data_IF_983128237424
#
_entry.id   IF_983128237424
#
_cell.length_a   1.000
_cell.length_b   1.000
_cell.length_c   1.000
_cell.angle_alpha   90.00
_cell.angle_beta   90.00
_cell.angle_gamma   90.00
#
_symmetry.space_group_name_H-M   'P 1'
#
loop_
_entity.id
_entity.type
_entity.pdbx_description
1 polymer ?
#
# COMPACT_ATOMS: atom_id res chain seq x y z
N UNK A 1 -3.18 -6.41 9.14
CA UNK A 1 -2.29 -5.88 10.43
C UNK A 1 -2.72 -6.36 11.66
N UNK A 2 -4.02 -5.38 11.83
CA UNK A 2 -4.28 -5.74 13.02
C UNK A 2 -3.80 -7.13 13.32
N UNK A 3 -4.96 -7.92 12.71
CA UNK A 3 -5.02 -9.21 12.74
C UNK A 3 -4.18 -10.68 12.40
N UNK A 4 -3.09 -9.89 12.17
CA UNK A 4 -1.92 -10.89 12.46
C UNK A 4 -0.78 -10.55 13.50
N UNK A 5 -0.63 -8.74 14.08
CA UNK A 5 0.20 -8.60 14.66
C UNK A 5 -0.29 -7.75 15.78
N UNK A 6 -1.87 -8.04 16.09
CA UNK A 6 -2.62 -6.84 17.49
C UNK A 6 -2.23 -5.79 16.78
N UNK A 7 -2.02 -4.74 18.16
CA UNK A 7 -2.57 -2.85 18.63
C UNK A 7 -0.88 -2.62 17.59
N UNK A 8 -0.04 -3.43 18.42
CA UNK A 8 1.45 -3.07 17.89
C UNK A 8 2.33 -3.52 16.58
N UNK A 9 1.37 -4.28 15.58
CA UNK A 9 1.49 -4.40 14.58
C UNK A 9 0.72 -3.08 13.65
N UNK A 10 -0.57 -2.82 14.06
CA UNK A 10 -1.31 -2.03 13.08
C UNK A 10 -0.93 -0.76 13.39
N UNK A 11 -0.24 -0.36 14.75
CA UNK A 11 0.45 1.21 14.97
C UNK A 11 1.55 1.14 13.89
N UNK A 12 2.20 0.07 13.63
CA UNK A 12 3.65 0.53 12.76
C UNK A 12 2.76 0.16 11.09
N UNK A 13 2.15 -0.52 10.64
CA UNK A 13 1.29 -0.15 9.69
C UNK A 13 0.81 1.14 9.40
N UNK A 14 0.15 1.64 9.80
CA UNK A 14 -0.36 3.02 9.88
C UNK A 14 1.00 4.44 9.74
N UNK A 15 2.13 4.05 10.52
CA UNK A 15 2.99 4.84 9.85
C UNK A 15 4.07 4.27 8.81
N UNK A 16 3.94 2.92 8.44
CA UNK A 16 4.49 2.35 7.19
C UNK A 16 3.73 3.15 6.16
N UNK A 17 2.40 3.29 6.36
CA UNK A 17 1.01 3.81 5.12
C UNK A 17 1.64 5.76 5.14
N UNK A 18 1.75 6.25 6.29
CA UNK A 18 2.16 8.07 6.28
C UNK A 18 3.32 7.64 5.11
N UNK A 19 4.24 6.89 5.39
CA UNK A 19 5.46 6.91 4.14
C UNK A 19 5.33 6.54 2.41
N UNK A 20 4.46 5.32 2.55
CA UNK A 20 3.96 4.72 1.17
C UNK A 20 3.31 5.67 0.46
N UNK A 21 2.13 6.40 0.66
CA UNK A 21 1.24 7.22 0.06
C UNK A 21 2.16 8.46 -0.46
N UNK A 22 3.31 9.05 0.18
CA UNK A 22 3.74 10.32 -0.38
C UNK A 22 4.63 9.52 -1.80
N UNK A 23 5.46 8.02 -1.59
CA UNK A 23 6.18 7.84 -2.09
C UNK A 23 5.14 7.08 -3.68
N UNK A 24 3.94 6.65 -3.64
CA UNK A 24 3.21 5.97 -4.08
C UNK A 24 2.68 7.28 -5.24
N UNK A 25 2.51 8.25 -4.61
CA UNK A 25 2.29 9.22 -5.50
C UNK A 25 3.17 10.05 -6.43
N UNK A 26 4.53 10.17 -6.15
CA UNK A 26 5.69 10.67 -6.68
C UNK A 26 5.55 10.03 -7.55
N UNK A 27 6.21 8.48 -7.15
CA UNK A 27 6.48 7.69 -8.27
C UNK A 27 5.36 7.70 -9.24
N UNK A 28 4.13 7.75 -8.85
CA UNK A 28 2.89 7.53 -10.01
C UNK A 28 2.82 8.34 -10.81
N UNK A 29 2.90 9.59 -10.03
CA UNK A 29 3.03 10.92 -11.24
C UNK A 29 4.27 10.57 -12.24
N UNK A 30 5.64 10.51 -11.35
CA UNK A 30 6.46 10.05 -11.92
C UNK A 30 6.50 9.04 -13.38
N UNK A 31 5.96 8.38 -13.11
CA UNK A 31 5.79 7.68 -14.60
C UNK A 31 4.68 7.81 -15.46
N UNK A 32 3.63 8.58 -14.89
CA UNK A 32 2.37 9.21 -16.13
C UNK A 32 3.42 10.41 -16.56
N UNK A 33 4.38 11.20 -15.99
CA UNK A 33 5.26 12.13 -16.92
C UNK A 33 6.11 11.38 -17.64
N UNK A 34 6.78 10.37 -17.22
CA UNK A 34 7.79 10.10 -18.79
C UNK A 34 7.20 9.28 -19.50
N UNK A 35 5.77 8.60 -19.32
CA UNK A 35 4.74 8.36 -20.64
C UNK A 35 3.95 9.50 -21.20
N UNK A 36 3.88 10.47 -20.72
CA UNK A 36 3.05 11.28 -21.49
C UNK A 36 3.66 12.36 -21.71
N UNK A 37 5.38 12.75 -22.16
CA UNK A 37 6.11 13.88 -21.73
C UNK A 37 5.04 15.14 -22.97
N UNK A 38 4.56 14.56 -24.11
CA UNK A 38 4.08 15.68 -24.83
C UNK A 38 2.43 16.25 -24.04
N UNK A 39 1.55 15.41 -23.42
CA UNK A 39 0.09 15.97 -22.81
C UNK A 39 0.45 16.45 -21.40
N UNK A 40 1.61 15.65 -20.89
CA UNK A 40 1.87 16.10 -19.35
C UNK A 40 2.84 17.16 -19.18
N UNK A 41 2.63 18.41 -19.16
CA UNK A 41 3.81 18.95 -18.64
C UNK A 41 4.62 18.98 -17.07
N UNK A 42 5.94 19.51 -17.26
CA UNK A 42 6.09 19.39 -15.61
C UNK A 42 5.43 20.21 -14.45
N UNK A 43 4.85 21.01 -15.08
CA UNK A 43 4.18 22.15 -13.99
C UNK A 43 2.60 21.04 -13.86
N UNK A 44 1.67 20.74 -15.00
CA UNK A 44 0.69 19.74 -14.71
C UNK A 44 1.20 18.55 -13.24
N UNK A 45 2.15 18.17 -13.65
CA UNK A 45 2.89 17.30 -13.09
C UNK A 45 2.85 17.78 -11.38
N UNK A 46 3.78 18.69 -11.39
CA UNK A 46 4.04 19.49 -9.96
C UNK A 46 2.38 19.92 -9.38
N UNK A 47 1.81 20.17 -10.08
CA UNK A 47 0.87 20.75 -10.15
C UNK A 47 -0.83 19.72 -9.03
N UNK A 48 -0.80 18.27 -10.28
CA UNK A 48 -1.15 17.63 -9.66
C UNK A 48 -0.57 16.57 -8.63
N UNK A 49 0.25 16.44 -8.70
CA UNK A 49 1.19 15.91 -7.17
C UNK A 49 0.73 16.43 -5.88
N UNK A 50 1.27 18.16 -5.87
CA UNK A 50 0.51 19.15 -5.08
C UNK A 50 -0.55 18.61 -4.31
N UNK A 51 -1.69 18.85 -5.25
CA UNK A 51 -2.92 19.27 -5.00
C UNK A 51 -2.99 17.36 -4.37
N UNK A 52 -2.72 16.70 -4.96
CA UNK A 52 -3.23 15.48 -4.58
C UNK A 52 -2.47 14.34 -2.97
N UNK A 53 -1.10 14.61 -3.22
CA UNK A 53 -0.36 14.73 -2.51
C UNK A 53 -0.64 15.48 -0.80
N UNK A 54 -1.54 16.68 -0.69
CA UNK A 54 -1.04 17.45 0.51
C UNK A 54 -2.33 17.27 1.40
N UNK A 55 -3.50 16.57 0.71
CA UNK A 55 -4.67 16.68 1.98
C UNK A 55 -4.19 15.16 2.85
N UNK A 56 -3.74 14.29 2.32
CA UNK A 56 -3.36 12.69 2.51
C UNK A 56 -2.14 13.36 3.79
N UNK A 57 -1.18 14.25 3.29
CA UNK A 57 -0.05 14.39 4.38
C UNK A 57 -0.33 15.30 5.34
N UNK A 58 -1.18 16.45 5.05
CA UNK A 58 -1.90 17.63 6.05
C UNK A 58 -2.54 16.66 7.23
N UNK A 59 -3.27 15.90 6.34
CA UNK A 59 -4.08 14.67 7.30
C UNK A 59 -3.68 13.71 8.62
N UNK A 60 -2.58 13.06 7.40
CA UNK A 60 -1.42 12.21 8.54
C UNK A 60 -1.12 13.16 9.47
N UNK A 61 -0.26 14.57 9.27
CA UNK A 61 0.59 15.22 10.07
C UNK A 61 -0.42 16.32 11.53
N UNK A 62 -1.49 16.28 10.88
CA UNK A 62 -2.46 17.18 11.77
C UNK A 62 -2.73 15.94 12.73
N UNK A 63 -3.10 14.36 12.86
CA UNK A 63 -3.16 13.44 13.48
C UNK A 63 -2.49 12.92 14.25
N UNK A 64 -1.07 13.43 13.86
CA UNK A 64 0.36 13.02 14.84
C UNK A 64 0.29 14.15 15.59
N UNK A 65 -0.26 15.45 15.22
CA UNK A 65 -0.03 16.65 16.61
C UNK A 65 -1.42 16.25 16.93
N UNK A 66 -2.14 16.56 16.95
CA UNK A 66 -3.47 15.98 18.11
C UNK A 66 -2.98 14.27 18.84
N UNK A 67 -2.39 13.52 18.60
CA UNK A 67 -1.65 12.36 19.25
C UNK A 67 -0.70 12.85 20.11
N UNK A 68 0.41 14.10 20.16
CA UNK A 68 1.64 14.68 20.20
C UNK A 68 0.79 15.72 21.92
N UNK A 69 0.23 16.06 21.60
CA UNK A 69 -0.17 17.30 22.39
C UNK A 69 -1.93 16.67 22.80
N UNK A 70 -2.07 15.61 22.60
CA UNK A 70 -3.17 14.62 23.93
C UNK A 70 -4.24 15.48 23.42
N UNK A 71 -4.44 16.20 22.07
CA UNK A 71 -5.70 17.03 22.42
C UNK A 71 -7.07 16.06 22.38
N UNK A 72 -8.09 16.22 23.44
CA UNK A 72 -9.04 15.93 23.80
C UNK A 72 -10.21 16.58 22.69
N UNK A 73 -10.22 15.25 21.22
CA UNK A 73 -10.98 15.49 20.38
C UNK A 73 -12.92 15.47 21.20
N UNK A 74 -13.52 16.16 20.55
CA UNK A 74 -14.66 16.16 21.19
C UNK A 74 -15.80 14.29 20.72
N UNK A 75 -16.53 14.19 21.59
CA UNK A 75 -16.92 13.00 21.28
C UNK A 75 -17.38 12.24 19.82
N UNK A 76 -18.53 13.36 19.48
CA UNK A 76 -19.19 13.50 18.57
C UNK A 76 -18.06 13.64 17.43
N UNK A 77 -16.78 13.99 17.03
CA UNK A 77 -16.32 14.77 16.27
C UNK A 77 -15.80 12.88 16.10
N UNK A 78 -14.82 12.33 17.22
CA UNK A 78 -14.31 11.16 17.06
C UNK A 78 -15.20 10.08 17.02
N UNK A 79 -16.52 9.88 17.27
CA UNK A 79 -17.53 9.03 16.98
C UNK A 79 -17.74 9.44 14.91
N UNK A 80 -17.96 10.00 14.42
CA UNK A 80 -17.93 11.04 13.01
C UNK A 80 -16.72 10.54 12.07
N UNK A 81 -15.34 10.86 12.72
CA UNK A 81 -13.98 10.40 12.11
C UNK A 81 -14.46 8.43 12.24
N UNK A 82 -14.65 8.35 13.45
CA UNK A 82 -14.50 6.75 13.24
C UNK A 82 -15.46 5.80 12.44
N UNK A 83 -16.51 6.08 12.54
CA UNK A 83 -18.04 5.36 11.65
C UNK A 83 -17.22 6.04 10.40
N UNK A 84 -16.38 6.97 9.61
CA UNK A 84 -16.57 7.59 8.17
C UNK A 84 -15.05 6.01 7.97
N UNK A 85 -14.11 6.02 9.22
CA UNK A 85 -12.82 5.61 8.55
C UNK A 85 -13.61 3.90 8.37
N UNK A 86 -14.41 3.41 9.16
CA UNK A 86 -14.66 2.11 9.36
C UNK A 86 -16.11 1.65 8.21
N UNK A 87 -16.05 2.74 7.27
CA UNK A 87 -16.63 2.34 5.77
C UNK A 87 -15.85 2.42 4.69
N UNK A 88 -14.66 3.17 5.14
CA UNK A 88 -13.48 3.34 3.87
C UNK A 88 -13.06 1.42 3.29
N UNK A 89 -12.99 0.51 4.22
CA UNK A 89 -12.57 -0.12 3.78
C UNK A 89 -13.17 -1.45 2.41
N UNK A 90 -14.87 -1.47 2.72
CA UNK A 90 -15.82 -1.62 2.41
C UNK A 90 -16.54 -0.91 1.51
N UNK A 91 -16.09 0.63 1.06
CA UNK A 91 -16.20 1.23 -0.16
C UNK A 91 -15.41 0.84 -1.40
N UNK A 92 -14.20 0.83 -0.96
CA UNK A 92 -12.91 0.86 -1.68
C UNK A 92 -13.43 -0.90 -2.28
N UNK A 93 -13.53 -1.67 -1.47
CA UNK A 93 -13.53 -3.21 -2.16
C UNK A 93 -15.08 -3.30 -2.87
N UNK A 94 -16.01 -2.59 -2.53
CA UNK A 94 -17.20 -1.96 -3.19
C UNK A 94 -16.87 -1.31 -4.65
N UNK A 95 -16.06 -0.50 -4.84
CA UNK A 95 -15.60 -0.23 -6.11
C UNK A 95 -15.02 -1.19 -6.85
N UNK A 96 -14.09 -1.73 -6.21
CA UNK A 96 -12.82 -2.66 -7.28
C UNK A 96 -14.31 -3.75 -7.60
N UNK A 97 -14.91 -4.17 -6.99
CA UNK A 97 -16.46 -4.95 -7.57
C UNK A 97 -17.13 -4.59 -8.23
N UNK A 98 -17.41 -3.23 -8.47
CA UNK A 98 -18.34 -2.87 -9.62
C UNK A 98 -17.26 -2.76 -10.98
N UNK A 99 -16.29 -2.43 -10.61
CA UNK A 99 -15.56 -2.30 -12.00
C UNK A 99 -14.87 -3.67 -12.64
N UNK A 100 -15.50 -4.96 -12.24
CA UNK A 100 -14.97 -6.15 -12.39
C UNK A 100 -15.93 -6.35 -13.86
N UNK A 101 -15.24 -6.73 -14.38
CA UNK A 101 -15.54 -7.19 -15.93
C UNK A 101 -15.31 -8.87 -16.03
N UNK A 102 -16.49 -9.85 -16.01
CA UNK A 102 -16.49 -11.20 -16.43
C UNK A 102 -16.45 -11.70 -17.61
N UNK A 103 -16.23 -10.67 -19.12
CA UNK A 103 -16.08 -10.89 -20.00
C UNK A 103 -14.59 -10.77 -20.07
N UNK A 104 -13.75 -10.24 -19.29
CA UNK A 104 -12.71 -10.42 -20.10
C UNK A 104 -11.62 -11.33 -20.69
N UNK A 105 -10.99 -10.65 -21.92
CA UNK A 105 -10.21 -11.56 -22.68
C UNK A 105 -9.46 -12.25 -22.26
N UNK A 106 -8.93 -13.76 -22.69
CA UNK A 106 -8.10 -15.07 -21.97
C UNK A 106 -6.14 -14.02 -21.47
N UNK A 107 -5.91 -13.07 -22.91
CA UNK A 107 -5.12 -12.65 -22.90
C UNK A 107 -4.86 -11.62 -21.87
N UNK A 108 -5.74 -10.59 -21.09
CA UNK A 108 -5.53 -9.59 -20.26
C UNK A 108 -5.82 -10.61 -19.07
N UNK A 109 -6.88 -11.74 -18.99
CA UNK A 109 -6.59 -12.18 -17.66
C UNK A 109 -5.15 -12.90 -17.32
N UNK A 110 -4.37 -13.26 -18.32
CA UNK A 110 -3.02 -13.71 -18.13
C UNK A 110 -2.07 -13.07 -17.50
N UNK A 111 -2.30 -11.60 -18.24
CA UNK A 111 -1.63 -10.91 -17.94
C UNK A 111 -1.97 -10.19 -16.56
N UNK A 112 -2.86 -10.05 -16.21
CA UNK A 112 -3.42 -9.81 -14.67
C UNK A 112 -3.12 -10.76 -13.95
N UNK A 113 -2.98 -12.37 -13.97
CA UNK A 113 -2.66 -13.14 -13.22
C UNK A 113 -0.83 -13.22 -13.02
N UNK A 114 -0.16 -12.65 -13.91
CA UNK A 114 1.41 -12.46 -13.81
C UNK A 114 1.81 -11.24 -13.29
N UNK A 115 1.21 -10.11 -13.85
CA UNK A 115 1.16 -9.21 -12.57
C UNK A 115 0.95 -9.49 -10.94
N UNK A 116 0.21 -10.05 -10.99
CA UNK A 116 -0.39 -10.03 -9.37
C UNK A 116 0.22 -11.11 -8.71
N UNK A 117 0.30 -12.04 -9.61
CA UNK A 117 1.66 -13.29 -8.64
C UNK A 117 3.13 -12.34 -8.84
N UNK A 118 3.52 -11.77 -9.74
CA UNK A 118 5.24 -10.98 -9.49
C UNK A 118 4.85 -10.04 -8.53
N UNK A 119 3.48 -9.41 -8.13
CA UNK A 119 3.38 -8.42 -6.94
C UNK A 119 3.35 -8.90 -5.53
N UNK A 120 2.64 -10.36 -5.55
CA UNK A 120 2.59 -11.19 -4.44
C UNK A 120 3.44 -11.89 -4.01
N UNK A 121 4.39 -12.59 -4.85
CA UNK A 121 5.43 -13.03 -4.29
C UNK A 121 7.02 -12.92 -4.44
N UNK A 122 6.82 -11.78 -5.40
CA UNK A 122 8.32 -10.87 -4.93
C UNK A 122 7.93 -9.73 -4.54
N UNK A 123 7.20 -9.11 -3.62
CA UNK A 123 7.21 -8.29 -2.83
C UNK A 123 7.83 -8.29 -1.61
N UNK A 124 8.02 -9.55 -1.20
CA UNK A 124 9.08 -9.59 -0.23
C UNK A 124 10.60 -9.44 -0.27
N UNK A 125 11.57 -9.62 -1.69
CA UNK A 125 12.23 -9.04 -1.59
C UNK A 125 12.28 -7.54 -1.92
N UNK A 126 11.97 -6.84 -2.09
CA UNK A 126 11.26 -5.27 -1.90
C UNK A 126 11.39 -5.15 -0.59
N UNK A 127 10.83 -5.92 0.35
CA UNK A 127 10.69 -5.78 1.55
C UNK A 127 12.38 -6.37 2.46
N UNK A 128 12.72 -7.30 2.17
CA UNK A 128 13.94 -7.19 2.55
C UNK A 128 15.08 -6.22 2.33
N UNK A 129 15.33 -5.96 1.11
CA UNK A 129 16.37 -4.95 0.59
C UNK A 129 15.94 -3.29 0.81
N UNK A 130 14.48 -2.73 1.36
CA UNK A 130 13.99 -1.72 2.33
C UNK A 130 14.23 -1.64 3.69
N UNK A 131 14.81 -3.27 3.99
CA UNK A 131 14.67 -3.51 5.90
C UNK A 131 16.28 -3.38 5.51
N UNK A 132 16.98 -3.76 4.81
CA UNK A 132 17.98 -3.96 4.26
C UNK A 132 18.82 -2.42 4.99
N UNK A 133 18.10 -1.66 3.76
CA UNK A 133 18.47 -0.59 3.91
C UNK A 133 18.43 0.73 4.68
N UNK A 134 17.39 0.31 5.49
CA UNK A 134 16.50 0.77 6.94
C UNK A 134 17.50 0.61 7.93
N UNK A 135 18.71 -0.92 8.73
CA UNK A 135 18.64 -1.48 8.99
C UNK A 135 20.52 -0.77 9.22
N UNK A 136 20.94 -0.51 7.60
CA UNK A 136 22.36 0.47 7.87
C UNK A 136 22.15 1.81 8.81
N UNK A 137 21.00 2.63 9.05
CA UNK A 137 21.02 3.54 9.63
C UNK A 137 20.32 3.51 10.86
N UNK A 138 19.48 2.26 11.17
CA UNK A 138 18.52 2.26 12.17
C UNK A 138 18.75 0.89 13.02
N UNK A 139 18.08 0.75 13.94
CA UNK A 139 18.19 -0.44 14.50
C UNK A 139 16.25 -0.85 14.47
N UNK A 140 15.98 -1.76 13.63
CA UNK A 140 14.62 -2.20 13.57
C UNK A 140 14.50 -3.57 14.37
N UNK A 141 13.48 -3.40 15.63
CA UNK A 141 12.75 -4.68 16.05
C UNK A 141 12.10 -5.18 15.19
N UNK A 142 11.93 -6.69 15.53
CA UNK A 142 11.20 -8.19 14.98
C UNK A 142 9.74 -7.80 14.79
N UNK A 143 9.22 -6.82 15.49
CA UNK A 143 7.67 -6.33 15.30
C UNK A 143 7.47 -5.71 14.14
N UNK A 144 8.68 -4.43 13.78
CA UNK A 144 8.63 -3.71 12.71
C UNK A 144 9.38 -4.17 11.38
N UNK A 145 10.14 -5.06 11.11
CA UNK A 145 10.70 -5.97 10.56
C UNK A 145 9.29 -6.74 9.73
N UNK A 146 8.77 -7.50 10.71
CA UNK A 146 7.84 -8.67 10.02
C UNK A 146 6.88 -7.54 9.56
N UNK A 147 6.21 -6.25 10.27
CA UNK A 147 5.36 -5.86 9.86
C UNK A 147 5.61 -5.18 8.17
N UNK A 148 7.19 -4.58 8.09
CA UNK A 148 7.75 -4.23 6.77
C UNK A 148 7.20 -5.49 5.68
N UNK A 149 8.21 -6.46 5.77
CA UNK A 149 7.57 -7.65 4.83
C UNK A 149 6.52 -8.03 4.62
N UNK A 150 5.67 -7.93 5.41
CA UNK A 150 4.30 -8.44 5.24
C UNK A 150 3.57 -7.57 4.96
N UNK A 151 3.76 -5.78 4.60
CA UNK A 151 3.07 -4.61 4.03
C UNK A 151 3.42 -5.03 2.56
N UNK A 152 5.03 -5.10 2.50
CA UNK A 152 5.18 -5.78 0.97
C UNK A 152 4.74 -6.43 0.33
N UNK A 153 3.98 -7.57 0.61
CA UNK A 153 3.58 -8.67 -0.31
C UNK A 153 2.03 -8.81 -0.25
N UNK A 154 1.43 -7.21 0.20
CA UNK A 154 -0.15 -6.95 0.01
C UNK A 154 -0.40 -7.07 -1.53
N UNK A 155 -1.77 -7.24 -2.09
CA UNK A 155 -1.85 -6.93 -3.01
C UNK A 155 -1.66 -5.39 -3.56
N UNK A 156 -2.24 -5.73 -4.92
CA UNK A 156 -1.87 -4.12 -5.85
C UNK A 156 -3.05 -3.44 -5.01
N UNK A 157 -2.54 -1.93 -4.85
CA UNK A 157 -3.62 -0.88 -4.06
C UNK A 157 -4.70 -0.48 -5.32
N UNK A 158 -5.56 -0.10 -4.18
CA UNK A 158 -6.88 0.09 -5.20
C UNK A 158 -6.17 1.43 -6.17
N UNK A 159 -5.76 2.48 -5.22
CA UNK A 159 -5.27 3.41 -5.57
C UNK A 159 -4.74 4.05 -6.77
N UNK A 160 -3.86 2.74 -7.62
CA UNK A 160 -3.92 2.65 -8.63
C UNK A 160 -4.66 3.43 -9.90
N UNK A 161 -6.15 2.97 -9.66
CA UNK A 161 -7.43 3.53 -10.88
C UNK A 161 -7.48 4.79 -10.39
N UNK A 162 -6.97 5.94 -9.24
CA UNK A 162 -6.93 7.06 -9.33
C UNK A 162 -5.91 7.67 -10.36
N UNK A 163 -5.31 6.91 -11.09
CA UNK A 163 -4.07 7.10 -12.13
C UNK A 163 -5.02 6.89 -13.59
N UNK A 164 -5.76 6.17 -13.86
CA UNK A 164 -6.61 6.41 -14.75
C UNK A 164 -7.39 7.76 -15.34
N UNK A 165 -7.35 8.64 -14.59
CA UNK A 165 -7.79 9.65 -14.85
C UNK A 165 -6.91 10.89 -15.50
N UNK A 166 -5.38 10.60 -15.17
CA UNK A 166 -4.38 10.85 -16.01
C UNK A 166 -3.40 10.49 -16.83
N UNK A 167 -4.04 8.66 -17.56
CA UNK A 167 -3.35 8.97 -18.77
C UNK A 167 -4.23 7.53 -19.29
N UNK A 168 -3.99 7.07 -20.52
CA UNK A 168 -5.54 6.50 -21.07
C UNK A 168 -4.95 5.32 -20.92
N UNK A 169 -4.86 4.41 -19.62
CA UNK A 169 -4.57 3.21 -19.20
C UNK A 169 -5.33 2.43 -19.66
N UNK A 170 -5.67 0.88 -20.19
CA UNK A 170 -6.32 -0.41 -19.88
C UNK A 170 -7.37 -0.40 -18.45
N UNK A 171 -8.40 0.22 -18.10
CA UNK A 171 -9.33 0.52 -16.86
C UNK A 171 -9.45 -1.60 -16.59
N UNK A 172 -10.25 -1.90 -17.92
CA UNK A 172 -10.08 -3.13 -17.68
C UNK A 172 -9.51 -4.27 -17.24
N UNK A 173 -7.91 -3.85 -17.43
CA UNK A 173 -6.78 -4.92 -17.01
C UNK A 173 -6.61 -4.20 -15.94
N UNK A 174 -6.64 -3.12 -15.70
CA UNK A 174 -6.37 -2.57 -14.28
C UNK A 174 -7.27 -3.39 -13.30
N UNK A 175 -8.56 -3.26 -13.10
CA UNK A 175 -9.82 -3.71 -12.63
C UNK A 175 -9.67 -5.30 -12.09
N UNK A 176 -8.80 -5.83 -13.26
CA UNK A 176 -8.17 -7.21 -13.15
C UNK A 176 -7.30 -7.52 -12.43
N UNK A 177 -6.46 -7.01 -12.10
CA UNK A 177 -4.92 -6.61 -11.65
C UNK A 177 -5.56 -6.67 -10.46
N UNK A 178 -6.20 -5.69 -9.94
CA UNK A 178 -6.96 -5.12 -8.71
C UNK A 178 -7.63 -6.50 -7.61
N UNK A 179 -8.60 -7.10 -8.70
CA UNK A 179 -9.05 -7.58 -8.04
C UNK A 179 -8.56 -9.59 -8.26
N UNK A 180 -7.85 -9.87 -8.70
CA UNK A 180 -6.93 -10.99 -9.03
C UNK A 180 -6.06 -11.07 -7.83
N UNK A 181 -5.59 -9.68 -7.76
CA UNK A 181 -4.11 -9.80 -6.34
C UNK A 181 -5.14 -9.94 -5.49
N UNK A 182 -6.39 -9.19 -5.17
CA UNK A 182 -6.98 -9.33 -3.44
C UNK A 182 -7.43 -10.59 -3.57
N UNK A 183 -7.87 -11.20 -4.42
CA UNK A 183 -8.70 -13.00 -4.03
C UNK A 183 -7.16 -13.69 -3.94
N UNK A 184 -6.21 -13.85 -4.48
CA UNK A 184 -5.24 -14.51 -4.40
C UNK A 184 -4.40 -14.29 -3.15
N UNK A 185 -4.30 -12.73 -2.72
CA UNK A 185 -3.68 -12.49 -1.42
C UNK A 185 -4.77 -13.41 -0.01
N UNK A 186 -5.68 -13.77 -0.55
CA UNK A 186 -6.50 -14.62 0.56
C UNK A 186 -5.83 -15.78 0.98
N UNK A 187 -4.96 -16.18 0.02
CA UNK A 187 -3.93 -17.65 0.53
C UNK A 187 -2.65 -17.26 0.63
N UNK A 188 -2.01 -16.41 -0.29
CA UNK A 188 -0.97 -15.87 0.02
C UNK A 188 -0.62 -14.96 1.24
N UNK A 189 -1.10 -14.22 1.70
CA UNK A 189 -0.77 -13.23 3.03
C UNK A 189 -0.39 -14.32 4.48
N UNK A 190 -2.12 -15.38 4.30
CA UNK A 190 -1.49 -16.44 5.48
C UNK A 190 -0.56 -17.11 4.55
N UNK A 191 0.37 -17.30 3.70
CA UNK A 191 1.22 -18.31 3.66
C UNK A 191 2.07 -17.44 4.27
N UNK A 192 2.58 -15.93 3.96
CA UNK A 192 3.32 -15.38 3.97
C UNK A 192 3.90 -15.09 5.37
N UNK A 193 2.58 -14.80 6.23
CA UNK A 193 2.69 -14.60 7.41
C UNK A 193 3.21 -15.90 8.46
N UNK A 194 2.77 -17.06 8.05
CA UNK A 194 3.68 -18.36 8.19
C UNK A 194 4.51 -17.92 7.96
N UNK A 195 5.50 -17.99 6.83
CA UNK A 195 6.46 -17.84 6.68
C UNK A 195 7.17 -17.06 7.42
N UNK A 196 6.98 -15.85 7.92
CA UNK A 196 7.85 -14.53 8.14
C UNK A 196 8.02 -14.77 9.84
N UNK A 197 6.84 -15.59 10.39
CA UNK A 197 6.54 -16.15 11.97
C UNK A 197 7.84 -17.40 12.32
N UNK A 198 7.98 -18.30 10.68
CA UNK A 198 8.67 -19.21 11.21
C UNK A 198 10.64 -19.18 11.58
N UNK A 199 10.50 -19.71 12.36
CA UNK A 199 11.63 -19.17 12.76
C UNK A 199 13.07 -19.92 12.30
N UNK A 200 12.79 -20.30 11.51
CA UNK A 200 14.08 -20.39 10.38
C UNK A 200 14.00 -19.09 9.32
N UNK A 201 13.46 -18.00 9.57
CA UNK A 201 13.00 -16.87 8.67
C UNK A 201 14.03 -16.36 9.65
N UNK A 202 13.28 -16.55 11.01
CA UNK A 202 14.38 -15.20 12.04
C UNK A 202 14.98 -15.20 12.45
N UNK A 203 16.27 -16.77 12.23
CA UNK A 203 17.51 -17.09 12.29
C UNK A 203 18.11 -16.99 11.17
N UNK A 204 17.78 -16.91 10.24
CA UNK A 204 18.70 -16.88 8.78
C UNK A 204 18.78 -15.12 8.44
N UNK A 205 17.44 -14.34 8.40
CA UNK A 205 17.35 -13.21 7.67
C UNK A 205 17.95 -12.43 8.78
N UNK A 206 17.54 -12.17 9.68
CA UNK A 206 17.50 -11.45 10.95
C UNK A 206 19.02 -10.68 11.32
N UNK A 207 19.75 -11.99 11.63
CA UNK A 207 20.58 -11.54 11.97
C UNK A 207 22.01 -10.64 11.02
N UNK A 208 21.44 -10.66 9.56
CA UNK A 208 22.15 -10.47 8.61
C UNK A 208 21.57 -8.41 8.54
N UNK A 209 20.73 -8.17 9.45
CA UNK A 209 20.40 -7.04 9.69
C UNK A 209 20.28 -6.19 10.58
N UNK A 210 20.79 -6.99 11.93
CA UNK A 210 21.15 -6.56 13.66
C UNK A 210 22.71 -6.39 13.73
N UNK A 211 23.50 -6.98 12.52
CA UNK A 211 24.77 -7.07 12.39
C UNK A 211 25.50 -5.45 12.42
#
# INVERSE_FOLDING_TARGET
>A
MFYFFGDGGFTRAVFFSMFFWPVFLILGFLMIYLENRENFSLREFLKALVANALIPIASALLGLIFNIYKVNIHPVLKDFIFTFSSFTIPMILFTIGLNLNFKLPVNKIKIALFSSSIRLIFGIFLGLIASFIISLFFRIDDLSLKVILLETVMPSATMAAFFADFIDMDKELLAAILTISTLLSLITLPLWFYLVETNWFLINVIPIFVR
#
